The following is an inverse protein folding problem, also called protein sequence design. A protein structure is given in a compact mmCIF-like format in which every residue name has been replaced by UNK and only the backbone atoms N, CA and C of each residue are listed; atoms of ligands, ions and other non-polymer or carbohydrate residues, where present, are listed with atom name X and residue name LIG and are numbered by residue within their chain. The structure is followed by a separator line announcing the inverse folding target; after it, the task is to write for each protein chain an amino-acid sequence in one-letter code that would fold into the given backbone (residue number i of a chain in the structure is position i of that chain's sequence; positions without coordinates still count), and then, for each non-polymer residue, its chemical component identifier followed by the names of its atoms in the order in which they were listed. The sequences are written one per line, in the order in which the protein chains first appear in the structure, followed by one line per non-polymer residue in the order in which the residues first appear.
data_IF_290056064630
#
_entry.id   IF_290056064630
#
_cell.length_a   1.000
_cell.length_b   1.000
_cell.length_c   1.000
_cell.angle_alpha   90.00
_cell.angle_beta   90.00
_cell.angle_gamma   90.00
#
_symmetry.space_group_name_H-M   'P 1'
#
loop_
_entity.id
_entity.type
_entity.pdbx_description
1 polymer ?
#
# COMPACT_ATOMS: atom_id res chain seq x y z
N UNK A 1 -14.81 -24.42 1.01
CA UNK A 1 -16.46 -23.84 0.94
C UNK A 1 -16.35 -23.56 2.49
N UNK A 2 -16.45 -22.21 3.00
CA UNK A 2 -16.89 -21.50 4.15
C UNK A 2 -18.69 -21.37 4.01
N UNK A 3 -19.42 -22.24 4.89
CA UNK A 3 -20.78 -21.68 5.19
C UNK A 3 -21.01 -21.36 6.63
N UNK A 4 -22.26 -20.31 6.52
CA UNK A 4 -22.57 -19.58 7.72
C UNK A 4 -23.96 -20.01 7.60
N UNK A 5 -24.12 -20.80 8.50
CA UNK A 5 -26.42 -21.20 8.88
C UNK A 5 -26.74 -21.91 7.63
N UNK A 6 -25.46 -22.27 6.75
CA UNK A 6 -25.90 -23.74 6.22
C UNK A 6 -25.84 -22.64 4.53
N UNK A 7 -25.76 -21.20 4.46
CA UNK A 7 -25.63 -21.06 3.27
C UNK A 7 -24.24 -20.65 2.83
N UNK A 8 -23.72 -21.16 1.80
CA UNK A 8 -22.28 -21.12 1.37
C UNK A 8 -22.12 -19.56 1.21
N UNK A 9 -21.20 -19.29 1.95
CA UNK A 9 -20.71 -18.11 2.01
C UNK A 9 -19.47 -17.32 1.04
N UNK A 10 -18.94 -18.57 0.55
CA UNK A 10 -17.62 -18.30 -0.71
C UNK A 10 -17.09 -19.46 -1.09
N UNK A 11 -17.36 -19.96 -2.08
CA UNK A 11 -16.63 -21.04 -3.08
C UNK A 11 -15.25 -20.12 -3.27
N UNK A 12 -14.02 -21.16 -2.63
CA UNK A 12 -13.15 -20.26 -3.06
C UNK A 12 -12.04 -21.82 -3.63
N UNK A 13 -11.89 -21.48 -4.57
CA UNK A 13 -11.00 -23.44 -5.01
C UNK A 13 -9.60 -21.70 -5.65
N UNK A 14 -8.45 -23.19 -5.03
CA UNK A 14 -7.15 -23.06 -5.54
C UNK A 14 -6.32 -23.89 -6.00
N UNK A 15 -5.77 -23.48 -7.09
CA UNK A 15 -4.79 -24.23 -7.87
C UNK A 15 -3.44 -24.21 -7.46
N UNK A 16 -2.66 -24.72 -7.32
CA UNK A 16 -0.61 -24.80 -6.87
C UNK A 16 -0.21 -25.53 -8.31
N UNK A 17 0.88 -24.81 -8.80
CA UNK A 17 2.09 -25.12 -9.54
C UNK A 17 2.75 -26.35 -8.86
N UNK A 18 3.48 -26.79 -9.80
CA UNK A 18 4.31 -28.36 -9.49
C UNK A 18 5.29 -28.19 -8.47
N UNK A 19 5.43 -26.82 -7.75
CA UNK A 19 6.86 -26.20 -6.53
C UNK A 19 5.78 -26.09 -5.77
N UNK A 20 3.99 -26.44 -5.47
CA UNK A 20 3.02 -25.99 -4.90
C UNK A 20 2.94 -24.97 -4.30
N UNK A 21 3.32 -24.04 -4.99
CA UNK A 21 2.86 -22.27 -5.02
C UNK A 21 2.12 -21.85 -5.57
N UNK A 22 1.07 -21.10 -4.59
CA UNK A 22 -0.56 -20.90 -5.22
C UNK A 22 -0.42 -19.71 -6.59
N UNK A 23 -0.94 -20.82 -7.43
CA UNK A 23 -0.98 -20.16 -8.92
C UNK A 23 -2.02 -19.25 -9.53
N UNK A 24 -3.36 -20.08 -8.63
CA UNK A 24 -4.56 -19.40 -8.99
C UNK A 24 -5.72 -19.48 -7.96
N UNK A 25 -6.79 -18.51 -7.63
CA UNK A 25 -7.48 -18.50 -6.78
C UNK A 25 -8.63 -17.75 -7.59
N UNK A 26 -9.66 -18.71 -7.64
CA UNK A 26 -11.24 -18.07 -7.87
C UNK A 26 -12.00 -17.84 -6.85
N UNK A 27 -12.92 -17.10 -6.49
CA UNK A 27 -13.93 -16.90 -5.43
C UNK A 27 -15.10 -17.18 -6.03
N UNK A 28 -15.87 -17.42 -5.60
CA UNK A 28 -17.27 -18.05 -6.65
C UNK A 28 -18.14 -16.73 -6.52
N UNK A 29 -17.75 -14.91 -6.86
CA UNK A 29 -18.53 -14.11 -7.06
C UNK A 29 -17.56 -14.47 -8.65
N UNK A 30 -16.67 -15.22 -9.54
CA UNK A 30 -16.30 -15.22 -10.60
C UNK A 30 -15.25 -14.66 -10.33
N UNK A 31 -14.48 -13.78 -9.70
CA UNK A 31 -12.88 -13.00 -9.72
C UNK A 31 -11.97 -14.25 -9.31
N UNK A 32 -11.32 -14.37 -10.11
CA UNK A 32 -9.77 -15.22 -10.81
C UNK A 32 -8.88 -14.26 -10.37
N UNK A 33 -7.98 -14.68 -9.44
CA UNK A 33 -6.70 -13.82 -9.13
C UNK A 33 -5.41 -14.85 -9.72
N UNK A 34 -4.64 -14.64 -10.35
CA UNK A 34 -3.52 -15.35 -11.30
C UNK A 34 -2.00 -14.89 -10.18
N UNK A 35 -1.29 -15.94 -9.83
CA UNK A 35 0.11 -15.13 -9.82
C UNK A 35 1.07 -15.86 -10.19
N UNK A 36 2.28 -15.08 -10.75
CA UNK A 36 3.40 -15.43 -11.51
C UNK A 36 4.45 -15.10 -10.49
N UNK A 37 5.30 -16.46 -10.75
CA UNK A 37 6.53 -16.74 -9.66
C UNK A 37 8.04 -16.46 -10.87
N UNK A 38 9.15 -15.78 -10.44
CA UNK A 38 10.42 -16.02 -11.12
C UNK A 38 10.88 -17.15 -10.78
N UNK A 39 12.09 -17.64 -11.56
CA UNK A 39 13.22 -18.45 -11.27
C UNK A 39 13.47 -18.81 -9.86
N UNK A 40 13.87 -18.26 -8.81
CA UNK A 40 14.22 -17.82 -7.50
C UNK A 40 12.70 -18.17 -6.69
N UNK A 41 11.74 -18.25 -7.04
CA UNK A 41 10.25 -18.08 -6.49
C UNK A 41 9.77 -17.22 -6.03
N UNK A 42 10.51 -16.24 -6.34
CA UNK A 42 9.79 -14.85 -5.88
C UNK A 42 8.21 -14.57 -6.76
N UNK A 43 7.48 -13.70 -5.83
CA UNK A 43 6.60 -12.92 -6.63
C UNK A 43 6.56 -12.30 -7.95
N UNK A 44 6.62 -12.57 -8.93
CA UNK A 44 6.77 -11.65 -10.12
C UNK A 44 5.18 -10.61 -10.66
N UNK A 45 4.13 -10.89 -10.62
CA UNK A 45 2.81 -10.55 -10.53
C UNK A 45 1.80 -11.28 -10.32
N UNK A 46 0.84 -10.39 -10.08
CA UNK A 46 -0.39 -11.00 -10.37
C UNK A 46 -1.42 -10.53 -11.07
N UNK A 47 -2.45 -11.39 -11.38
CA UNK A 47 -3.34 -10.68 -12.28
C UNK A 47 -4.78 -10.88 -11.66
N UNK A 48 -5.85 -9.67 -11.65
CA UNK A 48 -7.22 -9.97 -11.41
C UNK A 48 -8.19 -10.18 -12.49
N UNK A 49 -9.03 -11.06 -12.76
CA UNK A 49 -9.52 -11.27 -14.23
C UNK A 49 -10.94 -11.70 -13.02
N UNK A 50 -12.30 -10.90 -13.95
CA UNK A 50 -13.56 -11.20 -13.65
C UNK A 50 -14.17 -12.28 -14.78
N UNK A 51 -14.70 -13.04 -14.79
CA UNK A 51 -15.89 -13.86 -15.75
C UNK A 51 -17.00 -13.00 -15.83
N UNK A 52 -16.92 -12.71 -16.83
CA UNK A 52 -18.41 -12.01 -17.10
C UNK A 52 -18.99 -12.30 -18.69
N UNK A 53 -20.46 -12.23 -18.60
CA UNK A 53 -20.85 -12.74 -19.91
C UNK A 53 -21.21 -11.38 -21.09
N UNK A 54 -20.58 -11.63 -21.91
CA UNK A 54 -20.65 -10.82 -23.01
C UNK A 54 -21.48 -11.79 -24.18
N UNK A 55 -22.41 -10.69 -25.05
CA UNK A 55 -23.28 -11.24 -25.83
C UNK A 55 -23.34 -10.71 -27.05
N UNK A 56 -22.66 -12.17 -27.94
CA UNK A 56 -22.79 -11.49 -29.66
C UNK A 56 -24.02 -11.12 -30.27
N UNK A 57 -23.99 -9.61 -30.50
CA UNK A 57 -24.65 -9.18 -31.21
C UNK A 57 -25.77 -9.49 -32.48
N UNK A 58 -24.66 -9.97 -33.37
CA UNK A 58 -25.05 -10.78 -34.87
C UNK A 58 -25.90 -12.34 -34.20
N UNK A 59 -25.41 -12.69 -33.19
CA UNK A 59 -25.91 -14.53 -33.46
C UNK A 59 -26.40 -14.34 -32.15
N UNK A 60 -27.19 -13.03 -30.88
CA UNK A 60 -27.42 -13.63 -29.61
C UNK A 60 -27.18 -14.57 -28.60
N UNK A 61 -25.98 -15.35 -29.09
CA UNK A 61 -25.30 -16.30 -28.15
C UNK A 61 -24.60 -15.35 -27.14
N UNK A 62 -24.67 -16.15 -25.36
CA UNK A 62 -23.74 -15.99 -24.52
C UNK A 62 -22.48 -16.55 -24.60
N UNK A 63 -21.47 -15.65 -24.35
CA UNK A 63 -20.22 -15.88 -24.41
C UNK A 63 -19.80 -15.95 -22.90
N UNK A 64 -18.62 -16.39 -22.38
CA UNK A 64 -18.06 -15.83 -20.97
C UNK A 64 -16.90 -15.03 -21.42
N UNK A 65 -16.21 -14.14 -21.10
CA UNK A 65 -15.37 -13.38 -21.32
C UNK A 65 -14.68 -13.28 -19.96
N UNK A 66 -12.98 -13.40 -20.19
CA UNK A 66 -12.28 -13.40 -18.71
C UNK A 66 -11.68 -11.76 -19.21
N UNK A 67 -12.55 -10.79 -18.43
CA UNK A 67 -11.96 -9.43 -18.15
C UNK A 67 -11.08 -8.85 -17.19
N UNK A 68 -9.53 -8.37 -17.44
CA UNK A 68 -8.47 -7.91 -16.82
C UNK A 68 -9.29 -7.28 -16.23
N UNK A 69 -9.13 -6.85 -14.75
CA UNK A 69 -9.50 -5.59 -13.99
C UNK A 69 -8.14 -4.87 -13.33
N UNK A 70 -7.24 -5.60 -13.11
CA UNK A 70 -6.18 -5.26 -12.27
C UNK A 70 -5.22 -5.98 -12.77
N UNK A 71 -3.72 -5.36 -12.98
CA UNK A 71 -2.46 -6.44 -13.01
C UNK A 71 -1.81 -5.14 -12.26
N UNK A 72 -0.36 -6.52 -11.47
CA UNK A 72 0.54 -5.71 -10.87
C UNK A 72 1.68 -7.15 -11.45
N UNK A 73 2.88 -6.03 -11.72
CA UNK A 73 4.28 -6.70 -11.58
C UNK A 73 5.18 -6.19 -11.18
N UNK A 74 6.31 -7.14 -10.33
CA UNK A 74 6.82 -6.53 -9.61
C UNK A 74 8.36 -7.38 -10.04
N UNK A 75 9.54 -6.15 -10.57
CA UNK A 75 10.49 -6.95 -11.04
C UNK A 75 12.04 -6.33 -10.32
N UNK A 76 12.61 -7.30 -10.43
CA UNK A 76 13.34 -7.20 -9.57
C UNK A 76 14.83 -6.83 -10.45
N UNK A 77 15.09 -7.56 -11.18
CA UNK A 77 16.15 -7.75 -12.14
C UNK A 77 16.46 -6.64 -13.02
N UNK A 78 15.23 -6.69 -13.87
CA UNK A 78 14.99 -5.82 -14.97
C UNK A 78 14.14 -4.70 -15.16
N UNK A 79 13.97 -3.65 -13.86
CA UNK A 79 13.30 -2.78 -13.83
C UNK A 79 13.52 -1.58 -15.14
N UNK A 80 12.30 -1.35 -15.42
CA UNK A 80 12.03 0.28 -16.35
C UNK A 80 12.44 1.33 -15.74
N UNK A 81 12.24 2.05 -14.30
CA UNK A 81 12.30 3.19 -13.93
C UNK A 81 13.58 3.39 -12.97
N UNK A 82 13.62 2.02 -12.22
CA UNK A 82 14.60 1.40 -11.18
C UNK A 82 16.05 1.14 -11.85
N UNK A 83 16.37 0.99 -10.74
CA UNK A 83 17.95 0.23 -10.56
C UNK A 83 17.46 -1.32 -10.59
N UNK A 84 18.03 -2.19 -11.10
CA UNK A 84 18.09 -4.03 -10.74
C UNK A 84 19.11 -4.13 -9.78
N UNK A 85 18.02 -4.69 -8.98
CA UNK A 85 18.26 -5.60 -7.29
C UNK A 85 18.49 -7.06 -7.67
N UNK A 86 19.62 -7.62 -6.64
CA UNK A 86 20.08 -8.95 -7.02
C UNK A 86 19.94 -9.49 -5.68
N UNK A 87 19.60 -9.17 -4.67
CA UNK A 87 19.30 -9.17 -3.04
C UNK A 87 18.26 -9.76 -2.58
N UNK A 88 17.08 -9.91 -3.17
CA UNK A 88 15.84 -9.95 -3.38
C UNK A 88 14.85 -9.14 -3.20
N UNK A 89 15.25 -7.72 -3.21
CA UNK A 89 14.30 -6.27 -2.92
C UNK A 89 13.32 -6.18 -3.96
N UNK A 90 12.48 -6.09 -4.21
CA UNK A 90 11.85 -5.20 -5.45
C UNK A 90 12.16 -4.01 -5.33
N UNK A 91 12.36 -3.78 -6.87
CA UNK A 91 13.47 -2.83 -7.32
C UNK A 91 12.29 -1.66 -7.71
N UNK A 92 10.87 -2.43 -8.34
CA UNK A 92 9.84 -1.65 -9.16
C UNK A 92 8.49 -2.24 -8.89
N UNK A 93 7.54 -1.76 -8.52
CA UNK A 93 6.31 -2.55 -8.70
C UNK A 93 5.37 -1.29 -9.80
N UNK A 94 4.70 -2.18 -11.19
CA UNK A 94 4.00 -1.67 -12.26
C UNK A 94 2.74 -1.98 -11.91
N UNK A 95 1.98 -1.12 -12.13
CA UNK A 95 0.39 -1.74 -11.89
C UNK A 95 -0.72 -1.24 -12.98
N UNK A 96 -1.98 -1.62 -13.28
CA UNK A 96 -2.58 -0.84 -14.27
C UNK A 96 -3.77 -1.86 -13.76
N UNK A 97 -4.74 -1.09 -13.98
CA UNK A 97 -6.44 -1.14 -13.80
C UNK A 97 -6.67 -1.49 -15.30
N UNK A 98 -7.28 -2.98 -15.79
CA UNK A 98 -7.99 -3.05 -16.64
C UNK A 98 -8.11 -2.58 -17.76
N UNK A 99 -8.98 -2.00 -18.30
CA UNK A 99 -9.09 -1.00 -19.15
C UNK A 99 -8.91 0.54 -19.28
N UNK A 100 -7.87 1.21 -17.93
CA UNK A 100 -7.19 1.92 -18.37
C UNK A 100 -6.19 2.72 -18.82
N UNK A 101 -6.52 2.66 -20.18
CA UNK A 101 -5.35 2.99 -21.10
C UNK A 101 -4.58 4.66 -21.13
N UNK A 102 -4.29 5.12 -19.88
CA UNK A 102 -4.03 6.22 -19.91
C UNK A 102 -2.57 5.66 -18.94
N UNK A 103 -1.75 4.43 -18.68
CA UNK A 103 -0.62 4.30 -18.46
C UNK A 103 -0.31 3.41 -16.99
N UNK A 104 0.38 2.50 -17.46
CA UNK A 104 1.06 1.59 -16.16
C UNK A 104 1.55 3.02 -15.12
N UNK A 105 0.98 2.72 -14.18
CA UNK A 105 1.72 3.56 -12.61
C UNK A 105 3.37 2.42 -12.39
N UNK A 106 3.57 2.90 -11.93
CA UNK A 106 5.07 2.28 -11.28
C UNK A 106 6.16 3.23 -10.28
N UNK A 107 6.15 2.34 -9.48
CA UNK A 107 7.12 2.82 -8.02
C UNK A 107 8.21 2.07 -8.41
N UNK A 108 9.31 3.28 -8.06
CA UNK A 108 10.91 2.83 -8.29
C UNK A 108 11.12 2.96 -6.93
N UNK A 109 11.60 1.88 -6.20
CA UNK A 109 11.99 1.87 -4.82
C UNK A 109 13.57 1.73 -4.81
N UNK A 110 14.52 2.52 -3.68
CA UNK A 110 15.59 2.79 -3.50
C UNK A 110 16.17 2.17 -2.15
N UNK A 111 17.00 1.56 -1.97
CA UNK A 111 17.57 0.81 -0.62
C UNK A 111 18.76 1.75 0.00
N UNK A 112 19.00 1.12 1.37
CA UNK A 112 20.00 1.04 2.01
C UNK A 112 20.97 0.10 2.13
N UNK A 113 22.57 0.29 2.32
CA UNK A 113 23.50 -1.12 2.47
C UNK A 113 22.18 -2.33 3.37
N UNK A 114 21.59 -1.87 4.23
CA UNK A 114 20.86 -2.89 4.94
C UNK A 114 20.15 -3.33 4.20
N UNK A 115 19.57 -2.95 3.11
CA UNK A 115 18.06 -3.30 2.51
C UNK A 115 16.93 -2.59 2.82
N UNK A 116 17.13 -1.49 3.44
CA UNK A 116 15.93 -0.82 3.95
C UNK A 116 15.71 0.03 3.08
N UNK A 117 14.32 0.44 3.07
CA UNK A 117 13.53 1.29 2.02
C UNK A 117 14.13 2.78 2.21
N UNK A 118 15.01 3.81 1.11
CA UNK A 118 14.84 4.72 1.26
C UNK A 118 14.43 5.61 0.49
N UNK A 119 14.05 5.49 -0.82
CA UNK A 119 12.81 6.30 -1.40
C UNK A 119 11.69 5.21 -1.99
N UNK A 120 10.70 5.95 -2.50
CA UNK A 120 9.54 5.19 -3.42
C UNK A 120 8.70 6.50 -4.06
N UNK A 121 8.91 6.25 -5.47
CA UNK A 121 9.51 7.17 -6.14
C UNK A 121 8.21 6.81 -7.31
N UNK A 122 7.20 7.55 -7.82
CA UNK A 122 5.84 7.33 -8.46
C UNK A 122 6.44 7.87 -9.89
N UNK A 123 6.29 6.73 -10.82
CA UNK A 123 6.64 7.00 -12.41
C UNK A 123 4.93 6.72 -13.26
N UNK A 124 5.10 7.49 -14.14
CA UNK A 124 3.77 7.53 -15.59
C UNK A 124 4.55 6.58 -16.60
N UNK A 125 4.08 5.94 -17.26
CA UNK A 125 4.10 5.79 -18.39
C UNK A 125 3.69 6.74 -19.13
N UNK A 126 4.92 7.61 -19.79
CA UNK A 126 4.41 8.21 -20.96
C UNK A 126 4.49 7.38 -22.64
N UNK A 127 3.08 7.83 -23.11
CA UNK A 127 2.95 7.47 -24.52
C UNK A 127 3.53 8.12 -26.03
N UNK A 128 4.54 7.04 -25.70
CA UNK A 128 5.53 8.36 -27.00
C UNK A 128 5.73 7.15 -28.02
N UNK A 129 5.33 7.30 -29.29
CA UNK A 129 5.37 6.49 -30.16
C UNK A 129 6.53 5.55 -31.13
N UNK A 130 7.74 6.75 -30.55
CA UNK A 130 8.95 6.01 -30.75
C UNK A 130 10.04 5.31 -29.54
N UNK A 131 9.63 5.90 -28.29
CA UNK A 131 10.08 4.81 -27.22
C UNK A 131 8.90 5.00 -26.22
N UNK A 132 8.64 4.18 -25.84
CA UNK A 132 7.95 3.73 -24.53
C UNK A 132 8.63 4.20 -23.24
N UNK A 133 8.95 5.35 -22.55
CA UNK A 133 9.42 5.44 -21.62
C UNK A 133 8.79 6.06 -20.27
N UNK A 134 9.24 5.37 -19.08
CA UNK A 134 8.91 5.92 -17.74
C UNK A 134 9.25 7.45 -17.43
N UNK A 135 8.71 8.40 -17.25
CA UNK A 135 9.00 9.81 -16.65
C UNK A 135 8.22 9.55 -15.33
N UNK A 136 8.79 10.29 -14.15
CA UNK A 136 8.89 11.20 -12.83
C UNK A 136 7.40 11.73 -13.24
N UNK A 137 6.84 11.63 -11.98
CA UNK A 137 5.43 12.94 -12.02
C UNK A 137 5.77 14.33 -12.00
N UNK A 138 5.67 14.94 -12.54
CA UNK A 138 6.36 16.14 -12.51
C UNK A 138 6.38 17.02 -11.15
N UNK A 139 5.44 16.66 -10.22
CA UNK A 139 4.97 17.17 -9.09
C UNK A 139 5.71 16.57 -8.13
N UNK A 140 6.18 15.43 -8.09
CA UNK A 140 6.31 14.17 -7.40
C UNK A 140 5.32 13.58 -6.53
N UNK A 141 4.52 14.02 -7.24
CA UNK A 141 2.98 13.09 -6.42
C UNK A 141 3.43 12.13 -5.99
N UNK A 142 2.57 11.92 -4.90
CA UNK A 142 2.89 9.83 -4.08
C UNK A 142 4.02 9.97 -4.27
N UNK A 143 5.27 10.76 -3.96
CA UNK A 143 6.69 10.63 -3.80
C UNK A 143 7.05 10.84 -2.57
N UNK A 144 7.72 9.25 -2.12
CA UNK A 144 8.78 9.47 -0.52
C UNK A 144 9.68 9.37 -0.53
N UNK A 145 10.90 10.14 -0.07
CA UNK A 145 12.19 9.77 -0.35
C UNK A 145 12.83 10.35 1.55
N UNK A 146 13.98 10.44 1.38
CA UNK A 146 14.87 10.15 2.60
C UNK A 146 14.55 9.89 3.83
N UNK A 147 13.88 8.26 3.70
CA UNK A 147 13.53 7.75 4.95
C UNK A 147 15.01 7.24 5.57
N UNK A 148 15.38 7.71 6.95
CA UNK A 148 16.45 7.58 7.96
C UNK A 148 15.87 6.74 8.93
N UNK A 149 16.67 5.87 9.50
CA UNK A 149 16.36 4.64 10.33
C UNK A 149 17.28 5.06 11.34
N UNK A 150 16.77 4.51 12.76
CA UNK A 150 17.99 4.18 13.80
C UNK A 150 18.51 2.88 13.81
N UNK A 151 19.56 2.80 14.08
CA UNK A 151 20.16 1.58 14.81
C UNK A 151 19.30 0.15 14.94
N UNK A 152 18.25 0.50 15.49
CA UNK A 152 17.01 -0.92 15.68
C UNK A 152 16.02 -1.03 14.28
N UNK A 153 16.77 -0.36 13.58
CA UNK A 153 15.69 -0.09 12.17
C UNK A 153 14.34 0.12 11.95
N UNK A 154 14.23 1.06 13.19
CA UNK A 154 12.58 1.97 13.14
C UNK A 154 12.93 3.37 12.25
N UNK A 155 12.12 3.85 11.58
CA UNK A 155 11.84 4.76 10.96
C UNK A 155 11.95 6.14 12.26
N UNK A 156 12.87 6.95 11.60
CA UNK A 156 13.53 8.29 12.16
C UNK A 156 12.49 9.49 11.70
N UNK A 157 12.70 9.40 10.44
CA UNK A 157 12.44 10.34 9.17
C UNK A 157 12.31 10.57 7.67
N UNK A 158 11.10 10.82 6.87
CA UNK A 158 11.01 10.68 5.80
C UNK A 158 10.26 11.86 5.21
N UNK A 159 10.15 12.46 3.98
CA UNK A 159 9.59 13.27 3.25
C UNK A 159 9.02 12.75 2.29
N UNK A 160 7.88 13.38 2.09
CA UNK A 160 6.12 13.08 1.65
C UNK A 160 6.06 14.17 0.69
N UNK A 161 6.05 13.67 -0.61
CA UNK A 161 5.95 15.00 -1.89
C UNK A 161 4.54 14.53 -2.57
N UNK A 162 3.33 14.91 -2.45
CA UNK A 162 2.46 15.52 -3.05
C UNK A 162 1.97 16.62 -3.72
N UNK A 163 2.45 16.56 -5.07
CA UNK A 163 2.71 18.19 -5.86
C UNK A 163 3.64 19.01 -5.47
N UNK A 164 2.48 20.19 -4.91
CA UNK A 164 2.73 21.49 -4.49
C UNK A 164 3.44 21.00 -2.60
N UNK A 165 2.46 20.73 -2.09
CA UNK A 165 2.43 20.02 -0.54
C UNK A 165 3.63 19.05 -0.28
N UNK A 166 4.57 19.59 0.29
CA UNK A 166 5.74 18.50 0.81
C UNK A 166 5.43 19.04 2.66
N UNK A 167 5.52 17.63 3.12
CA UNK A 167 6.08 17.41 4.31
C UNK A 167 6.61 16.81 4.32
N UNK A 168 7.92 17.14 5.80
CA UNK A 168 8.65 16.16 6.46
C UNK A 168 8.13 15.38 7.82
N UNK A 169 8.38 14.60 8.05
CA UNK A 169 7.73 13.46 9.14
C UNK A 169 8.96 13.34 10.23
N UNK A 170 8.63 13.14 11.18
CA UNK A 170 10.04 13.29 12.44
C UNK A 170 9.29 12.25 13.39
N UNK A 171 9.97 10.97 13.84
CA UNK A 171 9.30 10.04 14.26
C UNK A 171 10.25 10.00 15.86
N UNK A 172 9.61 10.78 17.06
CA UNK A 172 10.20 10.48 18.04
C UNK A 172 10.19 9.09 18.88
N UNK A 173 10.89 8.33 19.48
CA UNK A 173 11.12 6.98 19.62
C UNK A 173 11.53 7.28 21.00
N UNK A 174 10.74 6.08 22.19
CA UNK A 174 11.85 6.12 23.07
C UNK A 174 11.80 4.25 23.35
N UNK A 175 13.24 3.75 23.36
CA UNK A 175 13.33 2.54 22.69
C UNK A 175 12.66 2.09 21.35
N UNK A 176 11.99 1.21 21.16
CA UNK A 176 10.72 0.96 20.16
C UNK A 176 9.27 1.39 20.14
N UNK A 177 9.39 2.03 20.57
CA UNK A 177 7.71 2.75 20.61
C UNK A 177 7.90 3.85 20.52
N UNK A 178 6.77 4.28 19.70
CA UNK A 178 6.89 5.44 19.12
C UNK A 178 5.86 6.77 19.85
N UNK A 179 6.67 8.02 20.78
CA UNK A 179 6.09 8.67 21.32
C UNK A 179 5.56 9.74 20.59
N UNK A 180 6.12 10.20 19.64
CA UNK A 180 5.30 11.37 18.52
C UNK A 180 5.95 11.64 17.22
N UNK A 181 4.75 11.63 16.49
CA UNK A 181 5.45 12.70 14.98
C UNK A 181 4.72 13.59 14.91
N UNK A 182 5.99 14.57 14.31
CA UNK A 182 5.90 15.91 13.55
C UNK A 182 5.92 16.04 12.47
N UNK A 183 5.36 17.05 12.10
CA UNK A 183 5.46 17.38 10.95
C UNK A 183 5.58 18.72 10.78
N UNK A 184 6.53 18.93 9.53
CA UNK A 184 7.02 19.77 8.99
C UNK A 184 7.05 20.26 7.66
N UNK A 185 5.85 21.47 7.67
CA UNK A 185 5.74 21.47 5.80
C UNK A 185 6.89 22.30 5.27
N UNK A 186 6.90 21.90 3.79
CA UNK A 186 8.40 22.45 2.59
C UNK A 186 7.51 23.17 1.95
N UNK A 187 8.86 23.81 1.46
CA UNK A 187 8.56 24.93 0.56
C UNK A 187 9.66 24.92 -0.49
N UNK A 188 9.08 25.16 -1.70
CA UNK A 188 10.63 25.01 -2.92
C UNK A 188 10.78 26.63 -3.02
N UNK A 189 12.26 26.88 -3.13
CA UNK A 189 12.74 27.76 -4.25
C UNK A 189 12.97 27.78 -5.61
N UNK A 190 13.19 28.54 -5.97
CA UNK A 190 13.07 29.16 -7.89
C UNK A 190 13.79 27.87 -8.42
N UNK A 191 14.75 27.54 -7.18
CA UNK A 191 15.68 26.11 -8.19
C UNK A 191 15.43 24.78 -7.80
N UNK A 192 14.62 24.59 -7.18
CA UNK A 192 13.28 23.69 -7.07
C UNK A 192 14.04 22.67 -5.38
N UNK A 193 15.11 23.68 -4.54
CA UNK A 193 15.30 23.30 -3.33
C UNK A 193 14.62 22.86 -2.40
N UNK A 194 14.19 22.38 -1.33
CA UNK A 194 13.70 22.01 -0.39
C UNK A 194 13.89 22.53 0.55
N UNK A 195 13.69 23.96 1.66
CA UNK A 195 13.31 24.40 3.01
C UNK A 195 12.14 23.75 3.75
N UNK A 196 12.04 23.10 5.07
CA UNK A 196 11.23 23.19 6.08
C UNK A 196 11.15 23.99 6.65
N UNK A 197 9.88 24.76 7.03
CA UNK A 197 9.31 25.50 8.08
C UNK A 197 9.06 25.04 9.41
N UNK A 198 8.56 25.59 9.86
CA UNK A 198 8.37 25.83 11.39
C UNK A 198 7.19 23.92 11.80
N UNK A 199 7.70 23.49 12.79
CA UNK A 199 6.60 22.42 13.19
C UNK A 199 5.17 23.00 13.32
N UNK A 200 4.11 22.00 12.47
CA UNK A 200 2.69 22.52 12.53
C UNK A 200 1.78 21.49 13.40
N UNK A 201 2.59 20.25 13.91
CA UNK A 201 1.57 19.63 14.20
C UNK A 201 2.61 18.52 15.11
N UNK A 202 2.56 18.13 16.49
CA UNK A 202 3.13 17.67 17.16
C UNK A 202 1.48 16.43 17.99
N UNK A 203 1.84 15.26 17.41
CA UNK A 203 1.14 14.77 17.76
C UNK A 203 1.73 13.28 18.35
N UNK A 204 1.26 13.19 19.90
CA UNK A 204 1.57 12.17 21.02
C UNK A 204 0.94 10.98 20.95
N UNK A 205 1.44 10.09 21.41
CA UNK A 205 1.22 8.27 21.33
C UNK A 205 1.31 7.97 22.85
N UNK A 206 0.45 7.20 23.36
CA UNK A 206 0.58 6.86 25.00
C UNK A 206 0.22 5.09 25.16
N UNK A 207 1.18 4.86 25.83
CA UNK A 207 0.83 3.20 25.85
C UNK A 207 0.64 2.82 27.28
N UNK A 208 0.20 1.91 27.36
CA UNK A 208 -0.71 1.14 28.82
C UNK A 208 0.90 0.53 29.38
N UNK A 209 0.72 -0.26 30.71
CA UNK A 209 1.62 -0.52 31.18
C UNK A 209 2.27 -1.86 30.41
N UNK A 210 1.54 -2.50 29.39
CA UNK A 210 1.28 -3.59 28.79
C UNK A 210 2.11 -3.32 27.31
N UNK A 211 2.29 -2.57 27.59
CA UNK A 211 3.09 -1.87 25.95
C UNK A 211 1.69 -1.63 24.53
N UNK A 212 0.70 -2.00 25.13
CA UNK A 212 -0.19 -1.26 23.96
C UNK A 212 -1.02 0.38 24.23
N UNK A 213 -1.06 0.34 23.01
CA UNK A 213 -1.24 2.01 22.15
C UNK A 213 -2.72 2.32 23.22
N UNK A 214 -3.04 3.12 23.58
CA UNK A 214 -4.05 3.83 24.19
C UNK A 214 -4.43 5.15 23.71
N UNK A 215 -3.54 5.78 23.24
CA UNK A 215 -3.71 6.93 22.56
C UNK A 215 -2.94 7.18 21.45
N UNK A 216 -3.58 7.71 20.17
CA UNK A 216 -2.90 7.93 19.04
C UNK A 216 -3.37 9.49 18.45
N UNK A 217 -2.39 10.31 18.65
CA UNK A 217 -2.49 11.78 18.62
C UNK A 217 -2.59 12.12 17.22
N UNK A 218 -1.95 11.35 16.31
CA UNK A 218 -2.14 11.91 14.97
C UNK A 218 -3.82 11.64 14.52
N UNK A 219 -4.41 10.36 15.15
CA UNK A 219 -5.95 10.18 14.19
C UNK A 219 -6.83 10.78 15.00
N UNK A 220 -6.60 11.09 16.27
CA UNK A 220 -7.22 11.94 17.68
C UNK A 220 -8.33 10.95 17.82
N UNK A 221 -7.44 8.89 18.12
CA UNK A 221 -8.14 7.96 18.79
C UNK A 221 -8.02 7.62 20.11
N UNK A 222 -9.16 7.18 20.60
CA UNK A 222 -8.69 6.24 21.95
C UNK A 222 -9.19 4.66 22.05
N UNK A 223 -8.01 3.94 22.14
CA UNK A 223 -8.00 2.48 21.95
C UNK A 223 -8.09 2.24 23.20
N UNK A 224 -8.88 0.96 23.77
CA UNK A 224 -8.93 -0.23 24.88
C UNK A 224 -9.11 -1.50 24.63
N UNK A 225 -8.71 -1.70 25.76
CA UNK A 225 -8.19 -3.42 25.25
C UNK A 225 -9.02 -4.55 25.86
N UNK A 226 -9.20 -5.81 25.70
CA UNK A 226 -9.70 -6.90 26.51
C UNK A 226 -8.60 -7.19 27.70
N UNK A 227 -9.03 -7.92 28.81
CA UNK A 227 -7.81 -9.01 29.28
C UNK A 227 -6.92 -9.98 28.49
N UNK A 228 -7.01 -10.32 27.17
CA UNK A 228 -5.91 -10.89 26.52
C UNK A 228 -5.09 -10.04 25.91
N UNK A 229 -5.42 -8.69 25.87
CA UNK A 229 -4.69 -7.54 25.47
C UNK A 229 -4.93 -7.40 24.23
N UNK A 230 -6.36 -7.76 23.50
CA UNK A 230 -6.70 -7.63 22.11
C UNK A 230 -7.77 -6.35 22.21
N UNK A 231 -7.22 -5.53 20.97
CA UNK A 231 -8.47 -4.50 20.81
C UNK A 231 -9.76 -4.42 20.60
N UNK A 232 -10.73 -3.74 21.93
CA UNK A 232 -11.86 -3.85 22.45
C UNK A 232 -13.13 -2.92 21.73
N UNK A 233 -12.11 -1.45 21.64
CA UNK A 233 -13.11 -0.47 21.52
C UNK A 233 -11.75 0.53 20.75
N UNK A 234 -12.73 1.25 19.98
CA UNK A 234 -11.79 2.65 19.16
C UNK A 234 -12.95 3.59 19.62
N UNK A 235 -12.19 4.54 19.34
CA UNK A 235 -13.49 5.81 19.84
C UNK A 235 -12.59 7.17 19.28
N UNK A 236 -12.87 7.88 18.88
CA UNK A 236 -12.37 9.85 19.10
C UNK A 236 -12.02 9.71 20.52
N UNK A 237 -11.05 10.91 20.25
CA UNK A 237 -10.11 11.14 21.77
C UNK A 237 -11.42 12.60 22.25
N UNK A 238 -12.24 13.20 21.02
CA UNK A 238 -13.06 14.11 21.59
C UNK A 238 -14.52 13.98 21.38
N UNK A 239 -15.54 13.79 21.72
CA UNK A 239 -16.86 13.69 21.68
C UNK A 239 -17.22 14.88 20.48
N UNK A 240 -17.33 15.51 19.55
CA UNK A 240 -17.86 16.03 18.89
C UNK A 240 -19.48 16.00 19.01
N UNK A 241 -20.15 16.66 19.82
CA UNK A 241 -21.55 16.01 20.27
C UNK A 241 -22.67 16.60 19.00
N UNK A 242 -22.54 15.58 17.83
CA UNK A 242 -23.47 16.55 16.43
C UNK A 242 -23.37 14.75 15.72
N UNK A 243 -22.74 13.69 16.27
CA UNK A 243 -23.14 12.54 15.32
C UNK A 243 -23.12 11.33 16.32
N UNK A 244 -24.29 10.79 16.86
CA UNK A 244 -24.90 9.64 17.72
C UNK A 244 -23.63 8.39 17.90
N UNK A 245 -22.70 8.75 17.27
CA UNK A 245 -21.66 7.57 17.52
C UNK A 245 -20.45 7.62 17.90
N UNK A 246 -20.55 7.19 18.98
CA UNK A 246 -19.58 6.89 20.18
C UNK A 246 -18.37 6.16 20.22
N UNK A 247 -18.29 5.31 18.71
CA UNK A 247 -17.21 4.41 18.64
C UNK A 247 -17.01 4.08 16.86
N UNK A 248 -15.56 4.32 16.28
CA UNK A 248 -15.34 3.49 15.26
C UNK A 248 -15.36 2.19 15.06
N UNK A 249 -15.59 1.48 15.81
CA UNK A 249 -15.36 0.29 16.03
C UNK A 249 -15.51 -0.30 17.59
N UNK A 250 -16.13 -1.47 17.44
CA UNK A 250 -16.48 -2.70 18.76
C UNK A 250 -15.98 -3.97 18.20
N UNK A 251 -15.10 -4.58 18.88
CA UNK A 251 -14.90 -5.92 18.63
C UNK A 251 -15.32 -6.83 19.69
N UNK A 252 -15.52 -7.79 19.23
CA UNK A 252 -16.07 -8.78 19.99
C UNK A 252 -15.74 -9.96 19.66
N UNK A 253 -14.34 -10.74 20.30
CA UNK A 253 -13.91 -12.00 20.46
C UNK A 253 -14.49 -12.95 21.10
N UNK A 254 -14.75 -14.16 20.07
CA UNK A 254 -15.54 -15.65 21.02
C UNK A 254 -14.44 -16.81 21.87
#
# INVERSE_FOLDING_TARGET
VVSINGKVCADVASAYDELGRLQTKTAGNGLETEHKYNIQGWLSGITHRIKAPSVNLQTGDTLWIHNIIFTEQLNYFKPQAAKPLYSGNIAEISWNRGRDVMGDNTYAYSYDMLGRLTDAELYKREPSENFPGFSPLRDNTFTERRMEYDLNGNIRSFERYNGDEILKYKYLLDGNQLVRVKHYPGTKDSEGKVAFGIEEADNPFEYDAMGNLVYDGQNQLKISYDFLNLPQKIAPAELHSQAGKLFLANYCYL
#
